data_IF_918599082367
#
_entry.id   IF_918599082367
#
_cell.length_a   1.000
_cell.length_b   1.000
_cell.length_c   1.000
_cell.angle_alpha   90.00
_cell.angle_beta   90.00
_cell.angle_gamma   90.00
#
_symmetry.space_group_name_H-M   'P 1'
#
loop_
_entity.id
_entity.type
_entity.pdbx_description
1 polymer ?
#
# COMPACT_ATOMS: atom_id res chain seq x y z
N UNK A 1 -19.40 -21.92 -40.33
CA UNK A 1 -19.67 -21.77 -39.45
C UNK A 1 -18.94 -20.58 -38.79
N UNK A 2 -19.10 -19.40 -38.16
CA UNK A 2 -18.65 -18.32 -37.56
C UNK A 2 -17.76 -18.59 -36.89
N UNK A 3 -16.56 -17.82 -36.79
CA UNK A 3 -15.67 -18.22 -35.73
C UNK A 3 -16.29 -17.80 -34.36
N UNK A 4 -15.89 -17.92 -33.13
CA UNK A 4 -16.41 -17.40 -32.05
C UNK A 4 -15.98 -15.76 -32.04
N UNK A 5 -16.76 -14.85 -31.48
CA UNK A 5 -15.53 -13.88 -31.29
C UNK A 5 -14.72 -14.07 -30.40
N UNK A 6 -14.84 -14.75 -29.39
CA UNK A 6 -13.24 -14.93 -28.59
C UNK A 6 -12.51 -15.84 -28.79
N UNK A 7 -12.25 -16.75 -30.02
CA UNK A 7 -11.05 -17.30 -30.61
C UNK A 7 -9.75 -17.23 -30.60
N UNK A 8 -9.39 -15.53 -30.48
CA UNK A 8 -8.34 -14.98 -30.91
C UNK A 8 -7.92 -14.49 -29.13
N UNK A 9 -8.98 -14.76 -28.05
CA UNK A 9 -8.35 -14.69 -26.64
C UNK A 9 -7.47 -15.35 -26.21
N UNK A 10 -6.31 -14.66 -25.82
CA UNK A 10 -4.92 -15.12 -25.60
C UNK A 10 -5.13 -15.59 -23.95
N UNK A 11 -4.47 -16.94 -23.38
CA UNK A 11 -4.44 -16.97 -21.71
C UNK A 11 -3.63 -15.68 -21.13
N UNK A 12 -4.18 -14.82 -20.23
CA UNK A 12 -3.41 -13.82 -19.76
C UNK A 12 -2.06 -14.92 -18.80
N UNK A 13 -1.32 -13.73 -18.96
CA UNK A 13 -0.07 -14.39 -17.79
C UNK A 13 -0.49 -14.43 -16.70
N UNK A 14 -0.11 -15.73 -16.04
CA UNK A 14 -0.65 -16.12 -14.28
C UNK A 14 -0.11 -15.08 -13.33
N UNK A 15 -0.62 -14.35 -12.86
CA UNK A 15 -0.17 -13.69 -11.86
C UNK A 15 0.91 -14.21 -10.75
N UNK A 16 2.26 -13.53 -10.37
CA UNK A 16 2.98 -14.32 -10.09
C UNK A 16 2.97 -14.81 -8.36
N UNK A 17 1.87 -14.04 -7.74
CA UNK A 17 1.37 -14.42 -6.02
C UNK A 17 0.43 -15.41 -6.45
N UNK A 18 -0.62 -15.68 -7.11
CA UNK A 18 -1.78 -17.43 -7.77
C UNK A 18 -1.12 -17.60 -7.76
N UNK A 19 -0.04 -17.81 -8.80
CA UNK A 19 0.80 -19.00 -8.35
C UNK A 19 1.49 -19.80 -7.41
N UNK A 20 2.23 -19.12 -6.48
CA UNK A 20 2.14 -19.03 -5.60
C UNK A 20 1.30 -19.39 -4.56
N UNK A 21 0.56 -19.02 -3.81
CA UNK A 21 -0.15 -20.08 -3.39
C UNK A 21 -1.02 -20.83 -4.15
N UNK A 22 -0.80 -20.87 -5.14
CA UNK A 22 -1.54 -22.34 -5.57
C UNK A 22 -0.79 -23.56 -5.01
N UNK A 23 0.84 -22.93 -5.23
CA UNK A 23 1.37 -24.16 -4.91
C UNK A 23 1.44 -24.39 -3.40
N UNK A 24 1.69 -23.22 -2.83
CA UNK A 24 1.68 -23.34 -1.32
C UNK A 24 0.22 -24.34 -0.93
N UNK A 25 -0.71 -24.11 -1.66
CA UNK A 25 -2.28 -24.35 -0.98
C UNK A 25 -2.12 -26.36 -1.12
N UNK A 26 -1.31 -26.82 -2.30
CA UNK A 26 -1.22 -28.05 -3.03
C UNK A 26 0.18 -28.87 -2.69
N UNK A 27 1.20 -28.55 -1.46
CA UNK A 27 1.76 -28.82 -0.49
C UNK A 27 1.26 -29.40 0.41
N UNK A 28 1.63 -30.62 0.94
CA UNK A 28 0.90 -31.65 1.85
C UNK A 28 1.82 -31.72 2.81
N UNK A 29 3.24 -30.72 3.04
CA UNK A 29 4.01 -30.80 4.25
C UNK A 29 3.10 -30.06 5.49
N UNK A 30 3.16 -30.14 7.02
CA UNK A 30 2.58 -29.34 7.82
C UNK A 30 3.10 -27.95 8.45
N UNK A 31 4.54 -28.46 8.17
CA UNK A 31 5.67 -26.81 8.14
C UNK A 31 5.53 -26.30 7.55
N UNK A 32 5.00 -26.09 6.29
CA UNK A 32 5.09 -24.96 5.41
C UNK A 32 4.78 -23.90 5.97
N UNK A 33 5.05 -22.61 5.38
CA UNK A 33 4.95 -21.38 5.54
C UNK A 33 4.84 -20.47 4.38
N UNK A 34 3.62 -19.85 4.12
CA UNK A 34 3.44 -18.47 3.00
C UNK A 34 3.76 -17.26 3.57
N UNK A 35 5.01 -16.92 3.03
CA UNK A 35 5.85 -15.73 2.63
C UNK A 35 5.39 -14.50 1.91
N UNK A 36 5.21 -15.66 1.05
CA UNK A 36 4.62 -14.54 -0.73
C UNK A 36 3.17 -13.38 -0.14
N UNK A 37 2.73 -14.03 0.69
CA UNK A 37 1.23 -13.25 1.23
C UNK A 37 1.10 -11.60 1.14
N UNK A 38 0.29 -10.71 1.12
CA UNK A 38 0.20 -9.59 1.08
C UNK A 38 -0.53 -9.38 2.32
N UNK A 39 -0.86 -10.06 3.41
CA UNK A 39 -1.76 -9.76 4.54
C UNK A 39 -1.12 -10.06 5.49
N UNK A 40 -1.33 -9.57 7.23
CA UNK A 40 -0.71 -9.22 8.57
C UNK A 40 -1.55 -10.52 8.80
N UNK A 41 -0.95 -11.47 9.48
CA UNK A 41 -1.83 -12.35 10.28
C UNK A 41 -0.86 -12.47 11.45
N UNK A 42 -1.86 -12.25 12.58
CA UNK A 42 -1.73 -12.72 13.58
C UNK A 42 -0.38 -13.90 14.36
N UNK A 43 -0.48 -13.74 15.59
CA UNK A 43 0.85 -14.78 16.49
C UNK A 43 0.08 -16.27 15.68
N UNK A 44 -1.33 -16.39 15.54
CA UNK A 44 -1.98 -18.11 15.14
C UNK A 44 -1.61 -18.11 13.51
N UNK A 45 -0.90 -17.52 12.92
CA UNK A 45 -1.01 -17.12 11.44
C UNK A 45 -1.97 -17.41 10.69
N UNK A 46 -3.14 -16.30 11.60
CA UNK A 46 -4.53 -16.39 11.49
C UNK A 46 -4.34 -14.68 10.72
N UNK A 47 -5.85 -13.85 10.20
CA UNK A 47 -6.15 -12.60 9.71
C UNK A 47 -6.55 -12.33 11.01
N UNK A 48 -6.26 -11.14 11.68
CA UNK A 48 -7.38 -10.86 12.71
C UNK A 48 -8.61 -10.18 12.37
N UNK A 49 -9.83 -10.29 12.99
CA UNK A 49 -10.81 -9.42 13.45
C UNK A 49 -10.65 -8.12 14.29
N UNK A 50 -9.62 -6.53 13.94
CA UNK A 50 -10.02 -5.73 15.36
C UNK A 50 -11.18 -5.72 16.02
N UNK A 51 -11.23 -5.80 17.36
CA UNK A 51 -12.05 -5.56 18.39
C UNK A 51 -12.81 -4.26 17.79
N UNK A 52 -11.66 -3.06 17.41
CA UNK A 52 -12.60 -1.96 17.22
C UNK A 52 -13.62 -2.37 15.96
N UNK A 53 -13.14 -2.94 15.01
CA UNK A 53 -14.32 -3.18 14.21
C UNK A 53 -15.34 -4.16 13.86
N UNK A 54 -14.99 -5.28 15.12
CA UNK A 54 -15.92 -6.18 15.69
C UNK A 54 -17.26 -5.53 16.57
N UNK A 55 -16.71 -4.29 17.28
CA UNK A 55 -17.51 -3.75 17.72
C UNK A 55 -18.72 -3.09 16.84
N UNK A 56 -18.20 -2.13 16.04
CA UNK A 56 -18.81 -1.10 15.18
C UNK A 56 -19.50 -2.26 13.97
N UNK A 57 -19.31 -3.55 14.12
CA UNK A 57 -20.06 -4.39 12.91
C UNK A 57 -21.37 -4.72 13.89
N UNK A 58 -21.11 -5.10 15.25
CA UNK A 58 -22.00 -5.51 16.45
C UNK A 58 -22.82 -4.69 16.46
N UNK A 59 -22.55 -3.18 16.91
CA UNK A 59 -23.45 -1.76 16.68
C UNK A 59 -24.13 -2.03 15.85
N UNK A 60 -23.93 -1.97 14.50
CA UNK A 60 -24.36 -1.94 13.20
C UNK A 60 -25.17 -2.75 12.41
N UNK A 61 -25.45 -4.21 13.19
CA UNK A 61 -26.02 -4.84 13.02
C UNK A 61 -27.11 -4.92 13.67
N UNK A 62 -27.19 -4.20 15.24
CA UNK A 62 -28.15 -4.39 15.87
C UNK A 62 -29.05 -2.92 15.66
N UNK A 63 -28.67 -1.91 14.58
CA UNK A 63 -29.36 -0.65 14.16
C UNK A 63 -29.99 -1.28 12.70
N UNK A 64 -29.89 -1.88 12.39
CA UNK A 64 -30.14 -2.14 10.85
C UNK A 64 -30.61 -1.55 10.27
N UNK A 65 -29.73 -0.55 9.55
CA UNK A 65 -30.07 0.69 8.68
C UNK A 65 -30.44 0.37 7.45
N UNK A 66 -30.97 0.68 6.34
CA UNK A 66 -31.13 0.82 5.27
C UNK A 66 -30.09 0.51 4.20
N UNK A 67 -30.59 -0.12 3.38
CA UNK A 67 -29.50 -0.30 2.56
C UNK A 67 -29.37 -0.02 1.05
N UNK A 68 -29.74 1.06 0.87
CA UNK A 68 -30.27 1.94 -0.38
C UNK A 68 -28.62 2.51 -0.64
N UNK A 69 -28.55 3.33 -2.07
CA UNK A 69 -27.41 3.87 -2.38
C UNK A 69 -26.65 4.55 -1.76
N UNK A 70 -25.62 4.84 -1.84
CA UNK A 70 -24.42 6.03 -1.57
C UNK A 70 -24.81 7.15 -2.40
N UNK A 71 -24.19 8.31 -1.92
CA UNK A 71 -23.29 9.34 -2.95
C UNK A 71 -22.19 8.67 -3.77
N UNK A 72 -22.21 9.15 -4.98
CA UNK A 72 -20.93 8.57 -5.91
C UNK A 72 -19.58 8.92 -4.82
N UNK A 73 -19.66 9.52 -3.99
CA UNK A 73 -18.00 10.21 -3.67
C UNK A 73 -18.22 9.70 -2.53
N UNK A 74 -19.38 8.79 -1.97
CA UNK A 74 -19.34 8.17 -0.43
C UNK A 74 -20.07 8.61 0.67
N UNK A 75 -19.72 7.98 1.83
CA UNK A 75 -19.78 8.46 2.71
C UNK A 75 -19.50 9.68 3.53
N UNK A 76 -20.54 10.67 3.79
CA UNK A 76 -19.48 12.38 4.32
C UNK A 76 -18.77 11.90 5.26
N UNK A 77 -19.16 11.30 6.31
CA UNK A 77 -18.48 11.17 8.01
C UNK A 77 -17.52 10.14 7.65
N UNK A 78 -17.38 9.46 6.53
CA UNK A 78 -15.99 8.37 5.93
C UNK A 78 -15.41 9.41 5.90
N UNK A 79 -15.50 10.03 4.58
CA UNK A 79 -14.52 11.38 3.94
C UNK A 79 -13.92 11.96 4.60
N UNK A 80 -14.74 12.39 5.46
CA UNK A 80 -14.05 13.80 6.56
C UNK A 80 -13.19 12.87 7.70
N UNK A 81 -13.34 11.71 8.41
CA UNK A 81 -12.54 10.77 9.09
C UNK A 81 -11.55 10.53 8.21
N UNK A 82 -11.52 10.36 7.07
CA UNK A 82 -10.01 9.74 6.14
C UNK A 82 -9.52 11.15 6.14
N UNK A 83 -10.15 12.37 5.72
CA UNK A 83 -9.20 13.52 5.60
C UNK A 83 -8.87 14.36 6.60
N UNK A 84 -9.36 14.16 8.03
CA UNK A 84 -8.52 14.02 9.42
C UNK A 84 -7.67 13.31 9.46
N UNK A 85 -7.60 11.87 8.95
CA UNK A 85 -6.20 10.63 9.47
C UNK A 85 -4.85 11.42 8.49
N UNK A 86 -5.43 11.77 7.06
CA UNK A 86 -4.22 11.75 6.01
C UNK A 86 -3.39 13.33 6.35
N UNK A 87 -4.65 14.21 6.76
CA UNK A 87 -4.19 15.75 6.44
C UNK A 87 -4.08 16.84 8.28
N UNK A 88 -4.64 15.93 9.13
CA UNK A 88 -4.89 16.20 10.42
C UNK A 88 -6.48 17.30 10.52
N UNK A 89 -6.76 17.04 11.58
CA UNK A 89 -8.08 17.91 11.93
C UNK A 89 -7.89 19.25 11.57
N UNK A 90 -6.46 19.77 12.23
CA UNK A 90 -6.57 21.33 11.95
C UNK A 90 -5.89 21.86 10.88
N UNK A 91 -5.79 20.90 9.98
CA UNK A 91 -4.91 21.47 8.65
C UNK A 91 -5.67 22.74 7.84
N UNK A 92 -5.09 23.48 7.78
CA UNK A 92 -5.29 24.71 6.73
C UNK A 92 -6.68 24.37 5.25
N UNK A 93 -5.65 23.21 4.87
CA UNK A 93 -6.41 22.61 3.45
C UNK A 93 -7.83 22.28 3.49
N UNK A 94 -8.05 21.70 5.03
CA UNK A 94 -9.27 21.41 5.05
C UNK A 94 -9.98 22.59 5.48
N UNK A 95 -9.99 23.43 6.40
CA UNK A 95 -10.26 24.85 6.80
C UNK A 95 -10.94 25.30 5.34
N UNK A 96 -9.70 25.64 4.47
CA UNK A 96 -10.06 26.19 2.94
C UNK A 96 -10.61 25.56 1.86
N UNK A 97 -11.61 24.23 2.96
CA UNK A 97 -12.31 23.62 1.45
C UNK A 97 -11.04 23.45 0.67
N UNK A 98 -10.16 22.97 0.63
CA UNK A 98 -8.95 22.69 -0.55
C UNK A 98 -8.92 21.08 -0.86
N UNK A 99 -9.78 20.12 -0.10
CA UNK A 99 -9.68 18.77 -0.42
C UNK A 99 -10.68 18.30 -0.74
N UNK A 100 -10.42 17.69 -2.03
CA UNK A 100 -11.95 16.68 -2.10
C UNK A 100 -11.40 15.69 -1.98
N UNK A 101 -12.43 15.01 -1.55
CA UNK A 101 -12.44 12.82 -0.98
C UNK A 101 -13.49 12.41 -1.16
N UNK A 102 -13.03 11.14 -2.29
CA UNK A 102 -13.94 10.20 -2.56
C UNK A 102 -13.49 8.60 -1.95
N UNK A 103 -14.82 7.84 -1.71
CA UNK A 103 -14.62 7.18 -0.75
C UNK A 103 -14.40 5.69 -2.51
N UNK A 104 -13.30 5.01 -2.22
CA UNK A 104 -13.04 3.96 -3.25
C UNK A 104 -12.82 2.24 -3.12
N UNK A 105 -12.89 1.66 -4.07
CA UNK A 105 -12.16 0.30 -3.67
C UNK A 105 -11.70 -0.15 -3.28
N UNK A 106 -10.76 0.19 -2.23
CA UNK A 106 -9.64 -0.02 -1.44
C UNK A 106 -8.49 1.16 -2.41
N UNK A 107 -7.21 1.13 -1.89
CA UNK A 107 -6.26 1.88 -2.46
C UNK A 107 -6.25 1.33 -4.04
N UNK A 108 -6.35 0.35 -4.74
CA UNK A 108 -6.53 0.14 -5.94
C UNK A 108 -7.55 0.73 -7.12
N UNK A 109 -8.59 0.87 -6.48
CA UNK A 109 -10.15 1.82 -6.48
C UNK A 109 -9.59 3.17 -6.57
N UNK A 110 -8.92 3.27 -5.24
CA UNK A 110 -8.41 5.13 -5.43
C UNK A 110 -7.79 5.47 -6.87
N UNK A 111 -6.72 4.39 -6.90
CA UNK A 111 -5.40 4.77 -8.01
C UNK A 111 -6.63 4.59 -9.75
N UNK A 112 -7.09 3.63 -9.51
CA UNK A 112 -7.66 3.94 -11.13
C UNK A 112 -8.29 4.62 -11.31
N UNK A 113 -9.67 5.14 -9.94
CA UNK A 113 -10.29 6.88 -10.27
C UNK A 113 -9.43 8.06 -10.39
N UNK A 114 -8.26 7.65 -9.66
CA UNK A 114 -7.01 8.69 -9.86
C UNK A 114 -6.81 8.66 -10.92
N UNK A 115 -6.06 7.49 -11.73
CA UNK A 115 -5.50 7.39 -12.98
C UNK A 115 -6.72 7.90 -14.16
N UNK A 116 -7.57 7.42 -14.16
CA UNK A 116 -8.82 7.66 -15.49
C UNK A 116 -9.03 8.97 -15.02
N UNK A 117 -8.99 10.07 -14.11
CA UNK A 117 -9.40 11.54 -14.03
C UNK A 117 -8.27 11.99 -14.34
N UNK A 118 -7.37 12.15 -14.12
CA UNK A 118 -5.94 12.59 -14.80
C UNK A 118 -5.46 12.46 -16.14
N UNK A 119 -5.60 11.00 -16.63
CA UNK A 119 -5.66 10.99 -18.27
C UNK A 119 -6.30 11.68 -18.61
N UNK A 120 -7.94 12.10 -18.56
CA UNK A 120 -8.38 13.47 -18.94
C UNK A 120 -7.84 14.71 -19.20
N UNK A 121 -7.07 14.73 -18.09
CA UNK A 121 -6.44 16.24 -17.66
C UNK A 121 -5.19 15.96 -18.43
N UNK A 122 -4.23 15.23 -18.21
CA UNK A 122 -2.51 15.47 -18.76
C UNK A 122 -2.84 13.76 -19.69
N UNK A 123 -3.05 14.09 -20.87
CA UNK A 123 -2.83 12.80 -21.47
C UNK A 123 -1.92 12.52 -22.91
N UNK A 124 -1.18 13.59 -22.11
CA UNK A 124 0.19 13.10 -22.56
C UNK A 124 1.24 12.91 -21.69
N UNK A 125 1.33 13.08 -20.36
CA UNK A 125 1.74 12.74 -19.20
C UNK A 125 2.50 11.27 -19.14
N UNK A 126 3.72 11.01 -18.98
CA UNK A 126 4.31 9.72 -18.14
C UNK A 126 4.35 9.69 -16.99
N UNK A 127 3.49 8.35 -16.59
CA UNK A 127 3.96 8.07 -15.04
C UNK A 127 5.07 7.49 -14.75
N UNK A 128 5.95 7.59 -13.75
CA UNK A 128 6.84 7.53 -13.04
C UNK A 128 6.36 6.49 -11.59
N UNK A 129 7.03 5.42 -11.72
CA UNK A 129 6.76 4.36 -10.38
C UNK A 129 8.50 4.14 -9.77
N UNK A 130 8.38 4.02 -8.82
CA UNK A 130 9.82 3.18 -8.46
C UNK A 130 10.04 1.88 -8.82
N UNK A 131 11.38 2.00 -8.94
CA UNK A 131 12.51 0.87 -9.62
C UNK A 131 12.80 -0.11 -8.10
N UNK A 132 11.81 -1.21 -7.60
CA UNK A 132 10.96 -1.93 -7.90
C UNK A 132 9.63 -1.16 -7.43
N UNK A 133 8.48 -1.28 -7.45
CA UNK A 133 7.48 -1.15 -7.03
C UNK A 133 6.28 -2.46 -6.77
N UNK A 134 5.36 -1.78 -6.37
CA UNK A 134 3.77 -2.67 -6.55
C UNK A 134 3.70 -2.85 -7.75
N UNK A 135 3.32 -4.71 -8.44
CA UNK A 135 3.30 -4.80 -9.79
C UNK A 135 2.42 -4.45 -10.06
N UNK A 136 1.06 -4.45 -9.60
CA UNK A 136 -0.33 -3.85 -10.30
C UNK A 136 -0.09 -1.97 -10.49
N UNK A 137 1.22 -1.41 -10.08
CA UNK A 137 1.23 0.17 -10.31
C UNK A 137 0.84 0.42 -11.94
N UNK A 138 1.98 -0.74 -12.43
CA UNK A 138 2.19 -0.66 -13.67
C UNK A 138 0.80 -0.80 -14.70
N UNK A 139 0.31 -2.04 -14.42
CA UNK A 139 -1.25 -2.78 -14.42
C UNK A 139 -2.40 -1.37 -14.91
N UNK A 140 -2.46 -0.77 -13.83
CA UNK A 140 -3.55 -0.07 -13.42
C UNK A 140 -3.39 1.45 -14.30
N UNK A 141 -1.73 1.67 -14.42
CA UNK A 141 -1.91 3.07 -15.39
C UNK A 141 -1.62 2.79 -16.40
N UNK A 142 -1.36 1.78 -16.92
CA UNK A 142 -1.20 1.44 -18.46
C UNK A 142 -2.48 1.18 -18.85
N UNK A 143 -2.78 0.52 -18.07
CA UNK A 143 -4.58 0.23 -18.37
C UNK A 143 -5.54 1.08 -18.17
N UNK A 144 -4.92 2.42 -17.75
CA UNK A 144 -5.87 4.16 -17.62
C UNK A 144 -5.54 4.69 -19.44
N UNK A 145 -4.47 3.64 -19.67
CA UNK A 145 -3.91 4.87 -20.86
C UNK A 145 -2.41 5.08 -20.90
N UNK A 146 -1.88 5.53 -19.97
CA UNK A 146 -0.80 5.87 -19.88
C UNK A 146 0.65 5.58 -20.46
N UNK A 147 1.54 6.01 -20.42
CA UNK A 147 2.94 5.55 -20.66
C UNK A 147 3.27 5.32 -19.28
N UNK A 148 3.87 4.31 -18.73
CA UNK A 148 4.49 4.12 -17.63
C UNK A 148 6.23 4.00 -17.82
N UNK A 149 6.93 4.47 -16.89
CA UNK A 149 8.49 4.40 -16.81
C UNK A 149 8.80 4.23 -15.40
N UNK A 150 10.18 4.43 -15.10
CA UNK A 150 10.36 4.50 -13.66
C UNK A 150 11.51 5.04 -12.97
N UNK A 151 11.54 5.22 -12.20
CA UNK A 151 13.22 5.92 -11.37
C UNK A 151 13.68 5.01 -10.21
N UNK A 152 14.69 5.58 -10.30
CA UNK A 152 15.83 4.78 -9.34
C UNK A 152 15.54 4.33 -8.10
N UNK A 153 14.78 3.59 -7.10
CA UNK A 153 14.68 3.75 -5.79
C UNK A 153 15.64 2.55 -5.04
N UNK A 154 15.55 1.12 -5.08
CA UNK A 154 16.39 0.42 -4.68
C UNK A 154 17.82 0.14 -4.90
N UNK A 155 18.36 0.41 -3.63
CA UNK A 155 20.07 0.32 -4.23
C UNK A 155 20.41 -1.33 -3.66
N UNK A 156 20.76 -2.29 -4.68
CA UNK A 156 21.16 -3.94 -4.25
C UNK A 156 22.37 -3.81 -3.19
N UNK A 157 23.09 -2.94 -3.36
CA UNK A 157 24.03 -2.82 -2.22
C UNK A 157 24.48 -2.49 -0.99
N UNK A 158 23.35 -1.75 -0.99
CA UNK A 158 23.41 -1.13 0.45
C UNK A 158 21.39 -1.40 1.10
N UNK A 159 20.95 -2.04 0.33
CA UNK A 159 19.67 -2.73 0.61
C UNK A 159 18.64 -2.13 0.75
N UNK A 160 19.08 -0.12 0.41
CA UNK A 160 18.07 0.80 1.21
C UNK A 160 17.95 1.25 -0.10
N UNK A 161 17.58 2.62 0.11
CA UNK A 161 16.79 3.69 -1.21
C UNK A 161 18.34 4.13 -1.76
N UNK A 162 18.26 4.37 -2.91
CA UNK A 162 19.43 5.21 -4.23
C UNK A 162 18.98 6.33 -4.31
N UNK A 163 18.81 7.33 -3.14
CA UNK A 163 18.43 8.62 -3.16
C UNK A 163 19.29 9.83 -3.77
N UNK A 164 20.40 9.78 -4.17
CA UNK A 164 20.87 10.07 -5.48
C UNK A 164 20.23 10.15 -6.93
N UNK A 165 20.21 8.76 -7.42
CA UNK A 165 20.17 8.65 -8.52
C UNK A 165 18.27 8.76 -8.80
N UNK A 166 17.11 8.37 -7.29
CA UNK A 166 15.94 8.75 -7.32
C UNK A 166 16.12 10.47 -7.92
N UNK A 167 16.90 11.13 -6.72
CA UNK A 167 16.81 12.39 -6.92
C UNK A 167 17.03 13.14 -8.37
N UNK A 168 18.25 12.63 -8.64
CA UNK A 168 19.00 13.18 -10.19
C UNK A 168 17.53 13.02 -11.56
N UNK A 169 16.96 11.52 -11.38
CA UNK A 169 15.90 11.33 -11.99
C UNK A 169 15.08 12.11 -11.91
N UNK A 170 14.00 12.47 -11.40
CA UNK A 170 13.38 12.95 -10.54
C UNK A 170 13.62 14.91 -11.30
N UNK A 171 14.65 15.28 -10.91
CA UNK A 171 15.12 16.43 -11.67
C UNK A 171 15.40 16.58 -13.25
N UNK A 172 15.30 15.55 -13.78
CA UNK A 172 15.62 15.08 -14.94
C UNK A 172 14.23 14.93 -16.22
N UNK A 173 13.08 14.97 -15.08
CA UNK A 173 11.72 14.34 -15.65
C UNK A 173 11.09 15.49 -16.76
N UNK A 174 10.65 15.40 -17.58
CA UNK A 174 9.82 16.36 -18.29
C UNK A 174 8.91 17.03 -16.96
N UNK A 175 8.17 18.38 -17.33
CA UNK A 175 7.09 19.20 -16.60
C UNK A 175 5.91 18.42 -16.97
N UNK A 176 5.25 18.36 -15.89
CA UNK A 176 3.76 17.88 -16.19
C UNK A 176 3.97 16.35 -15.96
N UNK A 177 4.79 15.74 -15.69
CA UNK A 177 5.45 13.96 -15.39
C UNK A 177 4.10 13.67 -14.38
N UNK A 178 3.77 12.39 -14.22
CA UNK A 178 3.13 12.45 -13.02
C UNK A 178 4.10 11.44 -12.20
N UNK A 179 4.26 11.29 -10.92
CA UNK A 179 4.98 10.53 -9.63
C UNK A 179 4.67 9.65 -9.00
N UNK A 180 4.17 8.39 -8.98
CA UNK A 180 3.79 7.30 -7.99
C UNK A 180 5.20 7.78 -6.83
N UNK A 181 4.40 7.80 -6.02
CA UNK A 181 5.46 7.44 -4.61
C UNK A 181 5.12 6.94 -3.62
N UNK A 182 5.27 6.07 -3.00
CA UNK A 182 4.65 5.20 -1.02
C UNK A 182 5.07 6.36 -0.52
N UNK A 183 3.74 6.62 0.24
CA UNK A 183 4.24 7.77 1.44
C UNK A 183 5.04 6.82 2.56
N UNK A 184 4.80 5.50 2.58
CA UNK A 184 5.46 4.88 3.72
C UNK A 184 5.53 3.40 3.58
N UNK A 185 6.33 2.62 4.50
CA UNK A 185 6.17 1.16 3.64
C UNK A 185 6.23 0.78 2.45
N UNK A 186 7.53 0.95 1.82
CA UNK A 186 7.32 1.06 0.27
C UNK A 186 7.20 -1.03 0.07
N UNK A 187 6.33 -0.65 -0.99
CA UNK A 187 5.96 -2.40 -1.34
C UNK A 187 6.54 -2.02 -2.61
N UNK A 188 7.90 -3.14 -2.71
CA UNK A 188 7.83 -4.53 -1.80
C UNK A 188 9.48 -4.30 -1.29
N UNK A 189 10.07 -3.52 -1.16
CA UNK A 189 10.93 -3.35 -0.41
C UNK A 189 11.25 -3.37 0.97
N UNK A 190 10.42 -2.78 1.74
CA UNK A 190 10.26 -2.02 2.70
C UNK A 190 11.09 -0.66 3.00
N UNK A 191 12.08 -0.17 1.96
CA UNK A 191 13.13 0.63 2.27
C UNK A 191 11.87 1.99 1.92
N UNK A 192 12.68 3.23 3.51
CA UNK A 192 11.56 4.15 3.17
C UNK A 192 12.50 5.05 3.17
N UNK A 193 11.83 6.57 2.60
CA UNK A 193 12.73 7.70 2.53
C UNK A 193 12.43 8.23 3.68
N UNK A 194 13.81 9.06 4.29
CA UNK A 194 13.82 9.68 5.59
C UNK A 194 13.20 10.95 5.58
N UNK A 195 12.80 11.93 6.28
CA UNK A 195 12.39 13.32 6.58
C UNK A 195 12.78 14.11 5.32
N UNK A 196 14.37 14.19 5.40
CA UNK A 196 14.93 15.54 4.55
C UNK A 196 14.95 14.89 3.51
N UNK A 197 14.90 13.73 3.03
CA UNK A 197 14.94 13.20 1.84
C UNK A 197 13.36 13.57 1.29
N UNK A 198 12.62 13.77 2.09
CA UNK A 198 11.26 14.04 1.37
C UNK A 198 10.91 15.34 1.23
N UNK A 199 11.89 16.23 2.13
CA UNK A 199 11.82 17.57 1.63
C UNK A 199 12.18 17.81 0.15
N UNK A 200 13.19 17.19 0.19
CA UNK A 200 14.02 17.40 -1.63
C UNK A 200 12.99 16.62 -2.78
N UNK A 201 12.64 15.63 -2.31
CA UNK A 201 11.50 15.09 -3.60
C UNK A 201 10.52 16.27 -3.82
N UNK A 202 9.99 16.62 -2.52
CA UNK A 202 8.75 17.95 -2.73
C UNK A 202 9.27 18.97 -3.36
N UNK A 203 10.75 19.42 -3.25
CA UNK A 203 11.52 20.11 -4.08
C UNK A 203 11.77 19.94 -5.73
N UNK A 204 11.99 18.95 -5.60
CA UNK A 204 12.24 18.35 -7.05
C UNK A 204 11.17 18.04 -8.11
N UNK A 205 10.05 18.04 -7.00
CA UNK A 205 8.41 18.13 -7.41
C UNK A 205 8.33 19.64 -7.85
N UNK A 206 8.54 20.84 -7.46
CA UNK A 206 8.16 22.00 -7.49
C UNK A 206 9.37 22.84 -8.66
N UNK A 207 10.23 22.66 -8.42
CA UNK A 207 10.97 23.11 -9.63
C UNK A 207 10.90 22.40 -11.08
N UNK A 208 10.22 21.14 -10.61
CA UNK A 208 10.20 20.52 -12.60
C UNK A 208 8.57 20.40 -12.63
N UNK A 209 7.83 21.13 -11.98
CA UNK A 209 6.26 21.30 -11.92
C UNK A 209 5.90 19.68 -12.66
N UNK A 210 6.10 18.99 -11.24
CA UNK A 210 5.56 17.24 -11.71
C UNK A 210 4.34 17.13 -10.53
N UNK A 211 3.94 15.69 -10.82
CA UNK A 211 2.53 16.00 -10.53
C UNK A 211 1.94 14.94 -9.37
N UNK A 212 2.60 15.12 -7.90
CA UNK A 212 2.99 14.60 -7.19
C UNK A 212 1.61 13.68 -7.10
N UNK A 213 1.66 11.93 -6.75
CA UNK A 213 0.79 10.76 -6.71
C UNK A 213 1.30 10.20 -5.50
N UNK A 214 0.38 9.83 -4.05
CA UNK A 214 1.05 9.08 -2.82
C UNK A 214 0.29 8.16 -3.23
N UNK A 215 1.15 7.08 -2.82
CA UNK A 215 0.09 5.73 -2.18
C UNK A 215 0.49 5.50 -0.70
N UNK A 216 -0.85 5.34 0.15
CA UNK A 216 -1.22 5.08 1.66
C UNK A 216 -1.40 4.44 1.71
N UNK A 217 -0.90 3.08 1.51
CA UNK A 217 -1.72 1.85 1.86
C UNK A 217 -1.21 1.29 3.00
N UNK A 218 -0.41 2.05 3.55
CA UNK A 218 0.60 1.22 5.49
C UNK A 218 0.22 2.05 5.99
N UNK A 219 -0.54 3.43 6.49
CA UNK A 219 -0.48 4.42 7.58
C UNK A 219 -0.46 3.78 8.91
N UNK A 220 0.05 3.62 9.51
CA UNK A 220 0.53 3.28 11.41
C UNK A 220 1.57 2.07 11.25
N UNK A 221 2.04 1.59 10.24
CA UNK A 221 2.81 0.25 10.27
C UNK A 221 4.49 0.48 10.46
N UNK A 222 4.62 1.78 9.84
CA UNK A 222 6.32 1.84 9.92
C UNK A 222 6.76 2.86 11.29
N UNK A 223 6.32 3.84 11.93
CA UNK A 223 6.66 4.38 13.41
C UNK A 223 5.44 4.61 14.16
N UNK A 224 4.21 4.82 13.35
CA UNK A 224 2.89 5.37 13.65
C UNK A 224 1.98 6.25 13.01
N UNK A 225 0.49 6.10 13.03
CA UNK A 225 -0.32 6.79 12.44
C UNK A 225 0.12 8.25 11.80
N UNK A 226 0.24 9.12 13.07
CA UNK A 226 1.00 10.53 12.17
C UNK A 226 2.20 10.58 11.69
N UNK A 227 3.13 9.51 12.41
CA UNK A 227 4.63 9.76 11.64
C UNK A 227 4.62 9.16 10.03
N UNK A 228 4.01 8.15 9.81
CA UNK A 228 3.87 7.32 8.74
C UNK A 228 3.59 8.48 7.88
N UNK A 229 2.27 9.81 8.20
CA UNK A 229 1.99 10.62 7.25
C UNK A 229 2.79 11.76 6.59
N UNK A 230 4.13 11.68 6.63
CA UNK A 230 5.51 12.64 6.80
C UNK A 230 5.49 13.03 5.54
N UNK A 231 5.01 12.19 4.03
CA UNK A 231 4.66 12.44 2.92
C UNK A 231 4.14 13.43 2.80
N UNK A 232 2.46 13.10 3.17
CA UNK A 232 1.83 14.18 2.78
C UNK A 232 2.00 15.02 3.78
N UNK A 233 2.18 15.63 4.56
CA UNK A 233 2.74 16.58 5.76
C UNK A 233 3.60 17.65 4.60
N UNK A 234 4.88 17.16 4.28
CA UNK A 234 5.65 17.92 3.84
C UNK A 234 5.14 18.22 2.63
N UNK A 235 4.34 17.34 1.43
CA UNK A 235 3.46 18.07 0.40
C UNK A 235 2.54 19.07 0.78
N UNK A 236 1.93 18.74 1.89
CA UNK A 236 0.78 19.82 2.28
C UNK A 236 1.46 21.18 2.76
N UNK A 237 2.78 21.35 3.60
CA UNK A 237 3.65 22.51 3.55
C UNK A 237 4.06 23.16 2.42
N UNK A 238 3.80 22.63 1.55
CA UNK A 238 4.82 23.01 0.05
C UNK A 238 3.87 24.11 -0.70
N UNK A 239 2.81 23.77 -0.45
CA UNK A 239 1.61 24.65 -1.37
C UNK A 239 1.37 23.85 -2.90
N UNK A 240 1.97 22.55 -3.35
CA UNK A 240 1.91 22.11 -4.10
C UNK A 240 0.04 21.51 -4.43
N UNK A 241 -0.17 20.81 -5.89
CA UNK A 241 -1.65 20.61 -5.83
C UNK A 241 -1.19 19.09 -5.93
N UNK A 242 -1.57 17.83 -5.37
CA UNK A 242 -1.27 16.54 -5.22
C UNK A 242 -2.05 15.57 -5.12
N UNK A 243 -2.27 14.38 -5.10
CA UNK A 243 -3.43 13.02 -5.03
C UNK A 243 -2.77 12.37 -4.05
N UNK A 244 -3.78 11.65 -3.31
CA UNK A 244 -3.63 10.30 -2.59
C UNK A 244 -4.47 9.33 -3.04
N UNK A 245 -3.90 7.96 -2.86
CA UNK A 245 -4.45 7.04 -2.87
C UNK A 245 -4.32 6.06 -1.22
N UNK A 246 -5.58 6.14 -0.64
CA UNK A 246 -5.57 5.82 0.70
C UNK A 246 -5.97 4.46 0.92
N UNK A 247 -5.28 3.21 1.54
CA UNK A 247 -6.09 2.17 1.96
C UNK A 247 -6.33 2.02 3.43
N UNK A 248 -7.23 1.20 3.80
CA UNK A 248 -7.80 0.51 5.07
C UNK A 248 -7.93 -1.15 5.12
N UNK A 249 -7.34 -1.50 3.85
CA UNK A 249 -7.07 -3.07 3.92
C UNK A 249 -6.45 -3.82 4.84
N UNK A 250 -5.05 -2.77 5.22
CA UNK A 250 -4.31 -3.46 6.14
C UNK A 250 -4.56 -2.85 7.44
N UNK A 251 -4.54 -1.26 7.74
CA UNK A 251 -4.58 -0.28 9.19
C UNK A 251 -5.77 -1.10 9.79
N UNK A 252 -7.46 -1.56 9.53
CA UNK A 252 -8.36 -2.02 9.79
C UNK A 252 -8.76 -3.76 9.67
N UNK A 253 -7.58 -4.61 8.61
CA UNK A 253 -7.62 -5.66 8.32
C UNK A 253 -8.71 -6.15 8.20
N UNK A 254 -9.59 -5.04 7.12
CA UNK A 254 -10.67 -4.90 5.91
C UNK A 254 -10.05 -5.34 4.77
N UNK A 255 -9.24 -6.80 4.24
CA UNK A 255 -8.83 -6.61 2.97
C UNK A 255 -10.12 -7.09 2.03
N UNK A 256 -11.00 -7.61 2.27
CA UNK A 256 -12.23 -8.22 1.36
C UNK A 256 -13.39 -6.99 1.31
N UNK A 257 -13.56 -5.86 2.25
CA UNK A 257 -14.48 -5.32 2.47
C UNK A 257 -13.98 -4.31 1.10
N UNK A 258 -12.91 -3.94 0.84
CA UNK A 258 -12.59 -2.89 -0.16
C UNK A 258 -12.07 -1.87 0.32
N UNK A 259 -11.69 -1.35 0.97
CA UNK A 259 -12.17 0.45 1.85
C UNK A 259 -11.27 0.59 1.98
N UNK A 260 -10.78 1.92 0.91
CA UNK A 260 -9.89 3.43 0.56
C UNK A 260 -10.55 4.44 0.16
N UNK A 261 -9.76 5.37 -0.52
CA UNK A 261 -10.12 6.50 -1.00
C UNK A 261 -9.14 7.25 -1.27
N UNK A 262 -9.54 8.34 -3.10
CA UNK A 262 -8.96 8.78 -3.28
C UNK A 262 -9.18 10.37 -2.34
N UNK A 263 -7.77 10.62 -2.48
CA UNK A 263 -8.01 12.74 -1.86
C UNK A 263 -7.42 13.30 -2.82
N UNK A 264 -7.60 14.50 -3.31
CA UNK A 264 -6.59 15.49 -3.67
C UNK A 264 -7.11 16.91 -3.42
N UNK A 265 -5.92 17.22 -3.44
CA UNK A 265 -5.46 18.48 -2.79
C UNK A 265 -5.54 19.62 -4.11
N UNK A 266 -6.29 20.72 -4.40
CA UNK A 266 -6.51 21.54 -5.22
C UNK A 266 -6.14 23.29 -4.67
N UNK A 267 -5.94 24.24 -5.51
CA UNK A 267 -5.29 25.35 -5.51
C UNK A 267 -6.58 26.49 -4.23
N UNK A 268 -7.62 25.91 -5.09
CA UNK A 268 -8.98 26.65 -3.53
C UNK A 268 -10.22 25.80 -3.51
N UNK A 269 -10.95 26.19 -2.74
CA UNK A 269 -12.24 25.39 -2.66
C UNK A 269 -12.96 25.40 -3.98
N UNK A 270 -13.22 26.74 -4.81
CA UNK A 270 -13.81 26.33 -6.28
C UNK A 270 -13.11 25.49 -7.13
N UNK A 271 -11.80 25.17 -7.10
CA UNK A 271 -11.28 24.09 -7.70
C UNK A 271 -12.05 22.65 -7.71
N UNK A 272 -11.67 22.59 -5.86
CA UNK A 272 -11.89 21.09 -5.42
C UNK A 272 -13.62 20.81 -5.70
N UNK A 273 -14.28 21.92 -6.17
CA UNK A 273 -15.89 21.59 -6.17
C UNK A 273 -15.66 21.29 -7.78
N UNK A 274 -14.95 22.16 -8.65
CA UNK A 274 -15.07 21.22 -10.22
C UNK A 274 -14.12 20.33 -10.01
N UNK A 275 -13.64 19.81 -9.68
CA UNK A 275 -12.79 18.44 -9.75
C UNK A 275 -13.48 17.33 -9.19
N UNK A 276 -14.45 17.58 -7.81
CA UNK A 276 -15.45 16.48 -7.55
C UNK A 276 -16.60 16.74 -8.21
N UNK A 277 -17.01 17.89 -9.52
CA UNK A 277 -18.23 16.85 -10.56
C UNK A 277 -17.90 16.22 -11.62
N UNK A 278 -16.25 16.02 -11.70
CA UNK A 278 -15.49 15.41 -13.00
C UNK A 278 -15.34 14.14 -12.16
N UNK A 279 -14.55 14.35 -10.99
CA UNK A 279 -14.23 12.54 -10.41
C UNK A 279 -15.59 11.40 -10.11
N UNK A 280 -16.87 12.77 -9.63
CA UNK A 280 -18.21 11.86 -9.96
C UNK A 280 -18.11 11.20 -11.10
N UNK A 281 -18.17 11.77 -12.09
CA UNK A 281 -18.45 11.43 -13.77
C UNK A 281 -17.71 10.18 -13.79
N UNK A 282 -16.67 10.02 -13.53
CA UNK A 282 -15.84 9.09 -13.62
C UNK A 282 -16.18 7.63 -12.91
N UNK A 283 -16.16 7.75 -11.49
CA UNK A 283 -16.68 7.04 -10.64
C UNK A 283 -17.97 6.05 -11.00
N UNK A 284 -19.01 7.17 -11.49
CA UNK A 284 -20.51 6.82 -12.05
C UNK A 284 -20.26 5.89 -12.82
N UNK A 285 -19.51 5.94 -14.04
CA UNK A 285 -19.30 5.49 -15.36
C UNK A 285 -18.46 4.12 -15.53
N UNK A 286 -17.93 3.90 -13.87
CA UNK A 286 -17.12 2.84 -13.42
C UNK A 286 -18.17 1.99 -12.54
N UNK A 287 -18.10 2.40 -11.33
CA UNK A 287 -18.75 1.63 -10.33
C UNK A 287 -20.38 1.77 -9.80
N UNK A 288 -20.79 3.19 -10.41
CA UNK A 288 -22.14 4.44 -9.98
C UNK A 288 -21.15 5.06 -8.42
N UNK A 289 -21.45 3.95 -7.40
CA UNK A 289 -21.16 4.50 -5.96
C UNK A 289 -20.59 3.44 -5.40
N UNK A 290 -19.83 4.01 -4.16
CA UNK A 290 -18.80 3.12 -3.31
C UNK A 290 -19.88 2.07 -2.62
N UNK A 291 -19.65 0.81 -2.30
CA UNK A 291 -20.06 -0.58 -1.02
C UNK A 291 -20.20 0.52 0.41
N UNK A 292 -21.35 0.04 0.99
CA UNK A 292 -21.26 0.48 2.43
C UNK A 292 -21.00 -0.01 3.77
N UNK A 293 -20.38 -0.99 3.47
CA UNK A 293 -20.10 -1.83 4.83
C UNK A 293 -19.15 -1.63 5.63
N UNK A 294 -17.91 -1.64 4.95
CA UNK A 294 -16.81 -1.10 5.38
C UNK A 294 -16.55 -0.02 5.61
N UNK A 295 -17.03 1.03 4.09
CA UNK A 295 -16.52 2.38 4.66
C UNK A 295 -17.86 2.76 6.05
N UNK A 296 -18.91 2.38 6.18
CA UNK A 296 -19.57 2.81 7.57
C UNK A 296 -19.00 2.21 8.83
N UNK A 297 -18.28 1.04 8.86
CA UNK A 297 -17.66 0.58 9.74
C UNK A 297 -16.21 1.53 10.48
N UNK A 298 -15.44 1.82 9.40
CA UNK A 298 -14.36 3.17 9.06
C UNK A 298 -15.02 4.29 9.76
N UNK A 299 -16.02 4.68 9.30
CA UNK A 299 -16.25 5.78 9.75
C UNK A 299 -16.92 5.76 11.23
N UNK A 300 -17.56 5.13 11.15
CA UNK A 300 -18.16 4.99 12.73
C UNK A 300 -16.89 4.28 13.93
N UNK A 301 -15.86 3.70 13.54
CA UNK A 301 -14.72 3.78 14.50
C UNK A 301 -13.65 5.33 14.67
N UNK A 302 -12.96 5.75 13.20
CA UNK A 302 -13.11 7.04 13.29
C UNK A 302 -13.70 8.50 13.80
N UNK A 303 -14.66 7.92 14.08
CA UNK A 303 -15.89 8.78 14.61
C UNK A 303 -16.11 8.81 16.24
N UNK A 304 -15.97 7.91 16.71
CA UNK A 304 -15.85 7.45 17.76
C UNK A 304 -14.52 7.77 18.93
N UNK A 305 -14.13 8.53 19.40
CA UNK A 305 -13.01 8.38 20.68
C UNK A 305 -12.70 7.16 21.19
N UNK A 306 -13.36 6.26 21.71
CA UNK A 306 -13.33 5.35 22.23
C UNK A 306 -12.72 4.18 21.17
N UNK A 307 -13.73 3.89 20.33
CA UNK A 307 -13.43 2.72 19.01
C UNK A 307 -12.24 3.56 18.30
N UNK A 308 -11.75 4.67 18.04
CA UNK A 308 -10.70 4.95 17.58
C UNK A 308 -9.59 4.69 18.81
N UNK A 309 -9.59 5.13 19.85
CA UNK A 309 -8.32 4.56 20.38
C UNK A 309 -8.25 3.31 20.55
N UNK A 310 -9.52 2.11 20.54
CA UNK A 310 -9.02 0.99 20.47
C UNK A 310 -8.19 0.38 19.45
N UNK A 311 -8.74 0.79 18.20
CA UNK A 311 -8.10 1.02 16.88
C UNK A 311 -6.65 1.33 16.87
N UNK A 312 -6.43 2.01 17.71
CA UNK A 312 -5.18 2.69 17.23
C UNK A 312 -3.75 1.93 18.46
N UNK A 313 -4.45 1.30 19.42
CA UNK A 313 -3.85 0.66 20.51
C UNK A 313 -3.64 -0.96 19.48
N UNK A 314 -4.76 -1.46 19.21
CA UNK A 314 -4.25 -2.82 18.23
C UNK A 314 -3.33 -2.64 16.84
N UNK A 315 -3.74 -1.42 15.96
CA UNK A 315 -2.61 -0.91 14.96
C UNK A 315 -1.08 -1.20 15.64
N UNK A 316 -0.96 -0.65 16.69
CA UNK A 316 0.41 -0.18 17.20
C UNK A 316 1.10 -1.73 17.59
N UNK A 317 -0.14 -2.57 18.45
CA UNK A 317 0.33 -3.95 18.30
C UNK A 317 0.59 -5.04 17.45
N UNK A 318 -0.14 -4.54 15.93
CA UNK A 318 0.25 -4.92 14.50
C UNK A 318 1.86 -4.81 14.51
N UNK A 319 2.02 -3.60 14.75
CA UNK A 319 3.56 -2.76 14.23
C UNK A 319 4.94 -3.29 14.83
N UNK A 320 4.17 -3.15 16.56
CA UNK A 320 5.37 -3.93 17.26
C UNK A 320 5.37 -5.37 17.12
N UNK A 321 4.41 -6.29 16.91
CA UNK A 321 4.17 -7.48 16.62
C UNK A 321 5.61 -7.75 15.18
N UNK A 322 5.44 -7.19 13.92
CA UNK A 322 5.96 -6.72 13.23
C UNK A 322 7.72 -6.66 13.33
N UNK A 323 7.52 -5.88 14.16
CA UNK A 323 9.45 -5.06 14.56
C UNK A 323 9.89 -6.45 15.27
N UNK A 324 9.45 -7.14 16.14
CA UNK A 324 9.69 -8.21 16.86
C UNK A 324 10.04 -9.28 15.66
N UNK A 325 9.20 -9.49 14.98
CA UNK A 325 9.63 -10.78 13.80
C UNK A 325 10.94 -10.73 13.02
N UNK A 326 10.96 -9.28 12.59
CA UNK A 326 12.28 -8.64 11.78
C UNK A 326 13.57 -8.57 13.00
N UNK A 327 13.45 -8.10 13.77
CA UNK A 327 14.45 -8.44 15.01
C UNK A 327 14.62 -9.83 15.03
N UNK A 328 13.81 -10.48 15.51
CA UNK A 328 13.93 -12.19 15.61
C UNK A 328 14.22 -13.00 14.62
N UNK A 329 14.08 -12.83 13.50
CA UNK A 329 14.52 -13.08 12.50
C UNK A 329 15.84 -13.31 12.21
N UNK A 330 16.29 -11.73 12.33
CA UNK A 330 17.53 -11.38 12.10
C UNK A 330 18.51 -11.78 12.72
N UNK A 331 18.33 -12.02 14.52
CA UNK A 331 19.07 -12.52 15.47
C UNK A 331 19.28 -14.14 15.28
N UNK A 332 18.04 -14.92 14.65
CA UNK A 332 17.61 -16.37 14.22
C UNK A 332 18.96 -16.68 13.26
N UNK A 333 18.85 -16.15 12.11
CA UNK A 333 19.60 -16.38 11.14
C UNK A 333 21.17 -16.12 11.66
N UNK A 334 21.40 -14.88 12.60
CA UNK A 334 22.81 -14.86 13.08
C UNK A 334 23.43 -16.26 13.95
N UNK A 335 22.43 -16.21 14.81
CA UNK A 335 22.70 -17.35 15.36
C UNK A 335 23.03 -18.67 14.92
N UNK A 336 22.79 -18.96 13.74
CA UNK A 336 22.76 -20.03 12.74
C UNK A 336 24.48 -19.73 11.75
N UNK A 337 25.24 -19.03 11.97
CA UNK A 337 26.47 -18.97 11.52
C UNK A 337 26.90 -18.03 10.38
N UNK A 338 25.36 -17.53 9.52
CA UNK A 338 25.56 -16.96 8.58
C UNK A 338 26.35 -15.81 8.63
N UNK A 339 27.15 -15.75 7.64
CA UNK A 339 28.04 -14.64 7.60
C UNK A 339 27.92 -13.22 6.86
N UNK A 340 26.46 -13.70 5.87
CA UNK A 340 25.79 -12.38 5.01
C UNK A 340 24.74 -11.82 6.51
N UNK A 341 25.08 -10.27 5.98
CA UNK A 341 24.59 -9.46 7.00
C UNK A 341 23.14 -9.19 6.32
N UNK A 342 22.17 -9.29 7.68
CA UNK A 342 20.72 -9.22 7.42
C UNK A 342 20.18 -8.54 8.62
N UNK A 343 21.39 -7.58 8.76
CA UNK A 343 20.76 -6.03 9.81
C UNK A 343 19.67 -5.26 8.72
N UNK A 344 19.62 -4.80 7.59
CA UNK A 344 18.63 -4.42 6.61
C UNK A 344 17.48 -4.67 7.25
N UNK A 345 17.05 -6.18 7.42
CA UNK A 345 15.48 -5.96 7.74
C UNK A 345 14.89 -5.42 8.87
N UNK A 346 15.79 -5.33 10.12
CA UNK A 346 15.41 -4.18 10.79
C UNK A 346 15.13 -3.06 10.41
N UNK A 347 15.97 -2.46 9.63
CA UNK A 347 16.08 -1.04 9.04
C UNK A 347 15.09 -0.93 8.00
N UNK A 348 14.10 -1.66 7.43
CA UNK A 348 13.25 -1.76 6.60
C UNK A 348 11.94 -1.80 7.22
N UNK A 349 10.83 -1.58 7.22
CA UNK A 349 9.67 -0.66 7.93
C UNK A 349 8.67 -1.28 6.85
N UNK A 350 6.92 -1.67 7.77
CA UNK A 350 6.39 -2.17 7.05
C UNK A 350 5.89 -3.68 7.01
N UNK A 351 5.38 -4.20 6.20
CA UNK A 351 5.15 -5.71 6.25
C UNK A 351 6.15 -6.35 5.28
N UNK A 352 7.05 -5.86 4.56
CA UNK A 352 7.73 -6.34 3.38
C UNK A 352 9.19 -6.38 3.46
N UNK A 353 10.32 -7.33 3.38
CA UNK A 353 11.75 -6.86 3.10
C UNK A 353 11.89 -7.81 1.77
N UNK A 354 12.53 -6.92 0.94
CA UNK A 354 13.85 -7.67 0.13
C UNK A 354 14.98 -8.60 0.89
N UNK A 355 15.02 -9.63 1.18
CA UNK A 355 15.72 -10.76 1.57
C UNK A 355 17.12 -10.31 0.51
N UNK A 356 17.27 -9.98 -0.89
CA UNK A 356 18.37 -10.30 -1.24
C UNK A 356 18.71 -11.80 -1.97
N UNK A 357 17.96 -12.64 -1.69
CA UNK A 357 17.93 -13.89 -1.71
C UNK A 357 17.66 -14.21 -3.46
N UNK A 358 17.87 -15.06 -4.14
CA UNK A 358 18.07 -15.63 -5.77
C UNK A 358 17.03 -16.26 -5.78
N UNK A 359 16.57 -15.88 -6.94
CA UNK A 359 15.31 -16.70 -7.40
C UNK A 359 15.69 -18.34 -7.40
N UNK A 360 16.89 -18.71 -6.92
CA UNK A 360 17.36 -19.90 -7.16
C UNK A 360 16.98 -20.77 -5.83
N UNK A 361 17.45 -19.60 -4.73
CA UNK A 361 17.61 -19.64 -3.40
C UNK A 361 16.23 -19.85 -2.96
N UNK A 362 15.20 -18.75 -3.58
CA UNK A 362 14.00 -18.64 -3.23
C UNK A 362 13.09 -20.26 -3.19
N UNK A 363 13.55 -21.06 -4.51
CA UNK A 363 13.07 -21.96 -5.29
C UNK A 363 13.58 -23.37 -4.53
N UNK A 364 14.28 -23.48 -3.94
CA UNK A 364 15.56 -24.41 -2.68
C UNK A 364 14.60 -24.04 -1.64
N UNK A 365 14.12 -22.63 -1.06
CA UNK A 365 13.69 -22.57 0.25
C UNK A 365 11.89 -22.88 0.34
N UNK A 366 11.18 -23.33 -1.24
CA UNK A 366 10.13 -23.98 -1.73
C UNK A 366 10.60 -25.35 -1.30
N UNK A 367 11.40 -25.72 -2.57
CA UNK A 367 11.45 -27.04 -2.74
C UNK A 367 11.98 -27.93 -1.31
N UNK A 368 12.65 -27.22 -0.85
CA UNK A 368 13.82 -27.99 0.65
C UNK A 368 13.06 -27.68 1.55
N UNK A 369 12.16 -26.51 2.01
CA UNK A 369 11.91 -26.29 3.01
C UNK A 369 10.42 -26.16 3.31
N UNK A 370 9.90 -26.06 2.09
CA UNK A 370 7.73 -25.72 1.93
C UNK A 370 8.19 -24.53 2.39
N UNK A 371 8.72 -23.01 2.04
CA UNK A 371 8.84 -21.91 2.59
C UNK A 371 8.74 -21.13 1.55
N UNK A 372 7.39 -20.30 0.88
CA UNK A 372 7.37 -20.22 -0.08
C UNK A 372 7.09 -18.16 -0.04
N UNK A 373 8.47 -17.72 -0.87
CA UNK A 373 8.43 -16.42 -0.95
C UNK A 373 8.70 -15.99 -2.49
N UNK A 374 8.37 -15.06 -2.54
CA UNK A 374 7.93 -14.15 -4.13
C UNK A 374 9.89 -14.45 -4.58
N UNK A 375 9.91 -14.81 -6.07
CA UNK A 375 10.96 -15.24 -6.69
C UNK A 375 12.18 -13.64 -6.44
N UNK A 376 11.64 -12.76 -6.60
CA UNK A 376 12.57 -11.79 -6.13
C UNK A 376 12.92 -11.55 -5.04
N UNK A 377 13.04 -12.36 -3.97
CA UNK A 377 13.31 -12.29 -3.10
C UNK A 377 12.43 -11.52 -1.96
N UNK A 378 11.25 -11.27 -2.20
CA UNK A 378 10.49 -10.12 -1.47
C UNK A 378 9.94 -11.38 -0.50
N UNK A 379 9.56 -11.23 0.85
CA UNK A 379 9.13 -11.57 2.15
C UNK A 379 8.29 -10.98 2.54
N UNK A 380 6.85 -11.10 3.39
CA UNK A 380 5.78 -10.92 4.44
C UNK A 380 6.55 -11.08 5.04
N UNK A 381 7.20 -10.19 6.36
CA UNK A 381 7.61 -9.97 7.63
C UNK A 381 6.24 -10.59 8.44
N UNK A 382 5.08 -10.06 8.34
CA UNK A 382 3.96 -10.01 8.99
C UNK A 382 3.00 -11.34 9.03
N UNK A 383 3.77 -12.51 8.24
CA UNK A 383 3.30 -13.60 8.13
C UNK A 383 4.37 -14.67 8.89
N UNK A 384 5.26 -14.17 9.51
CA UNK A 384 6.00 -14.44 10.86
C UNK A 384 5.34 -14.51 11.95
N UNK A 385 5.31 -15.80 13.01
CA UNK A 385 4.87 -16.17 13.93
C UNK A 385 6.32 -16.65 15.04
N UNK A 386 5.27 -17.06 16.10
CA UNK A 386 6.41 -17.81 17.33
C UNK A 386 6.38 -19.14 16.58
N UNK A 387 5.67 -19.68 16.04
CA UNK A 387 5.62 -21.21 15.83
C UNK A 387 6.52 -21.51 14.11
N UNK A 388 6.80 -20.39 13.27
CA UNK A 388 7.34 -20.76 12.28
C UNK A 388 8.41 -20.14 12.39
N UNK A 389 9.05 -19.06 13.03
CA UNK A 389 10.31 -18.44 12.81
C UNK A 389 11.18 -18.84 12.87
N UNK A 390 11.53 -20.01 13.80
CA UNK A 390 13.14 -20.82 13.67
C UNK A 390 12.94 -21.05 12.25
N UNK A 391 11.66 -22.15 11.94
CA UNK A 391 12.12 -22.95 10.51
C UNK A 391 12.24 -22.51 9.37
N UNK A 392 11.81 -21.02 9.24
CA UNK A 392 12.31 -19.97 8.48
C UNK A 392 13.80 -19.11 8.31
N UNK A 393 14.23 -19.13 9.70
CA UNK A 393 15.55 -18.89 9.94
C UNK A 393 16.59 -20.13 9.45
N UNK A 394 16.15 -21.46 9.73
CA UNK A 394 16.97 -22.31 9.32
C UNK A 394 17.00 -22.52 7.53
N UNK A 395 15.38 -22.71 7.18
CA UNK A 395 15.57 -22.36 5.66
C UNK A 395 16.60 -21.36 4.89
N UNK A 396 16.33 -20.14 5.50
CA UNK A 396 17.35 -19.28 4.95
C UNK A 396 18.76 -19.39 5.23
N UNK A 397 19.32 -19.95 6.14
CA UNK A 397 20.68 -20.03 6.86
C UNK A 397 21.12 -21.33 5.54
N UNK A 398 20.78 -22.65 5.19
CA UNK A 398 20.78 -23.48 4.48
C UNK A 398 21.00 -22.76 3.24
N UNK A 399 20.03 -22.12 2.64
CA UNK A 399 20.24 -22.08 1.02
C UNK A 399 21.21 -20.43 0.96
N UNK A 400 21.91 -20.04 1.76
CA UNK A 400 22.53 -18.51 1.46
C UNK A 400 24.16 -19.71 1.64
N UNK A 401 24.56 -20.50 2.59
CA UNK A 401 25.61 -21.32 3.00
C UNK A 401 26.40 -22.73 1.98
N UNK A 402 25.15 -22.72 1.20
CA UNK A 402 25.75 -23.47 0.35
C UNK A 402 24.82 -25.01 0.53
#
# INVERSE_FOLDING_TARGET
>A
MTASIFAAVEMAPRDPILGLNEAFAADSRADKANLGVGVYYDDSGKIPLLKAVATAEKARLEARPPRGYQPIDGNPAYNKGVQNLLFGADSPLLADGRVATFQALGGTGALKVGADYLRQLLPAATVYISDPSWENHRAIFEGAGFQVDSYPYYDVASRGVNFAAMKDRLLGLPAGSIVLLHACCHNPTGADLDEGQWQEVVEACRVRSLVPFLDMAYQGFAEGIDADAVAVRALTASGLQFVVASSFSKSFSLYGERVGALSIVTASGDEARRVTSQVKRVIRANYSNPPTHGGAIVAAVLGSPELRQMWEDELAGMRERIRAMRTGLVDKITARGVSQDFSFVIKQRGMFSYTGLTAAQVERMAAEFGIYAVSTGRICLAALNSGNIDHVADAIAAVVEG
#
